data_IF_114123047701
#
_entry.id   IF_114123047701
#
_cell.length_a   1.000
_cell.length_b   1.000
_cell.length_c   1.000
_cell.angle_alpha   90.00
_cell.angle_beta   90.00
_cell.angle_gamma   90.00
#
_symmetry.space_group_name_H-M   'P 1'
#
loop_
_entity.id
_entity.type
_entity.pdbx_description
1 polymer ?
#
# COMPACT_ATOMS: atom_id res chain seq x y z
N UNK A 1 23.79 12.40 -10.84
CA UNK A 1 24.08 12.77 -12.07
C UNK A 1 24.00 14.22 -12.66
N UNK A 2 25.02 14.85 -12.64
CA UNK A 2 25.00 16.65 -13.02
C UNK A 2 25.30 16.38 -14.48
N UNK A 3 23.75 16.95 -15.64
CA UNK A 3 24.00 17.27 -16.74
C UNK A 3 24.83 18.77 -16.95
N UNK A 4 25.71 18.28 -17.43
CA UNK A 4 26.59 19.49 -17.91
C UNK A 4 25.74 20.37 -19.19
N UNK A 5 25.01 20.73 -18.67
CA UNK A 5 24.65 21.67 -20.24
C UNK A 5 26.17 21.98 -21.32
N UNK A 6 25.80 21.69 -22.61
CA UNK A 6 27.10 22.04 -23.45
C UNK A 6 26.38 23.05 -23.99
N UNK A 7 27.23 24.37 -23.26
CA UNK A 7 26.37 26.19 -23.94
C UNK A 7 27.38 25.99 -25.50
N UNK A 8 26.26 25.54 -26.41
CA UNK A 8 26.78 26.09 -28.27
C UNK A 8 27.16 26.76 -27.79
N UNK A 9 28.17 27.28 -27.36
CA UNK A 9 29.01 28.67 -28.39
C UNK A 9 28.64 28.96 -29.65
N UNK A 10 28.05 29.43 -30.10
CA UNK A 10 27.91 29.88 -31.35
C UNK A 10 28.81 30.41 -31.73
N UNK A 11 29.75 30.07 -32.65
CA UNK A 11 31.33 29.98 -33.39
C UNK A 11 30.68 31.52 -34.20
N UNK A 12 30.90 32.33 -33.47
CA UNK A 12 30.65 33.87 -34.14
C UNK A 12 31.88 34.15 -35.04
N UNK A 13 32.03 33.35 -35.95
CA UNK A 13 33.33 33.89 -37.55
C UNK A 13 33.17 35.68 -37.35
N UNK A 14 34.52 36.49 -36.90
CA UNK A 14 34.55 37.16 -37.30
C UNK A 14 35.03 37.19 -38.97
N UNK A 15 33.48 37.80 -39.82
CA UNK A 15 34.21 37.29 -41.22
C UNK A 15 34.06 39.16 -41.42
N UNK A 16 35.58 39.21 -42.11
CA UNK A 16 36.39 40.39 -41.92
C UNK A 16 36.63 40.40 -43.92
N UNK A 17 35.68 40.57 -44.60
CA UNK A 17 35.72 40.55 -45.83
C UNK A 17 35.36 41.68 -46.62
N UNK A 18 36.36 43.00 -46.70
CA UNK A 18 36.06 43.78 -48.35
C UNK A 18 37.45 43.91 -48.76
N UNK A 19 37.38 43.39 -50.00
CA UNK A 19 38.57 43.46 -51.15
C UNK A 19 39.14 45.89 -50.89
N UNK A 20 39.81 46.11 -50.65
CA UNK A 20 40.19 47.44 -50.55
C UNK A 20 39.89 47.97 -52.35
N UNK A 21 39.18 47.71 -53.03
CA UNK A 21 39.35 47.98 -54.50
C UNK A 21 37.73 48.88 -54.40
N UNK A 22 36.85 48.71 -53.90
CA UNK A 22 35.47 49.15 -54.61
C UNK A 22 35.37 50.70 -53.10
N UNK A 23 36.31 50.91 -52.57
CA UNK A 23 36.39 52.13 -52.25
C UNK A 23 36.81 52.89 -52.78
N UNK A 24 36.99 53.38 -53.97
CA UNK A 24 37.06 54.30 -55.35
C UNK A 24 36.24 55.44 -55.70
N UNK A 25 36.31 56.67 -54.93
CA UNK A 25 36.04 57.47 -55.43
C UNK A 25 35.96 57.91 -57.17
N UNK A 26 34.67 57.71 -57.63
CA UNK A 26 35.00 57.93 -59.15
C UNK A 26 35.20 59.66 -59.69
N UNK A 27 35.28 60.41 -59.23
CA UNK A 27 35.74 61.61 -59.32
C UNK A 27 36.39 61.97 -60.59
N UNK A 28 36.16 62.68 -61.78
CA UNK A 28 37.38 63.03 -62.48
C UNK A 28 37.85 64.11 -61.78
N UNK A 29 39.04 64.27 -61.53
CA UNK A 29 39.75 65.01 -60.57
C UNK A 29 40.08 66.37 -61.59
N UNK A 30 40.26 65.58 -62.64
CA UNK A 30 40.73 67.38 -63.97
C UNK A 30 39.21 67.55 -64.61
N UNK A 31 38.42 66.97 -64.85
CA UNK A 31 37.06 67.66 -65.54
C UNK A 31 36.91 69.16 -64.31
N UNK A 32 36.72 68.87 -62.43
CA UNK A 32 36.90 69.37 -61.66
C UNK A 32 37.54 70.69 -61.83
N UNK A 33 38.52 70.35 -61.88
CA UNK A 33 39.52 71.50 -61.82
C UNK A 33 39.88 72.21 -63.19
N UNK A 34 39.21 71.79 -64.33
CA UNK A 34 39.16 72.75 -65.55
C UNK A 34 38.37 73.42 -65.05
N UNK A 35 37.22 72.77 -64.72
CA UNK A 35 35.60 73.75 -64.23
C UNK A 35 35.89 74.78 -63.12
N UNK A 36 36.74 74.63 -62.46
CA UNK A 36 37.27 75.93 -61.38
C UNK A 36 37.91 76.74 -61.92
N UNK A 37 38.74 76.25 -63.12
CA UNK A 37 39.29 77.78 -63.53
C UNK A 37 39.09 78.16 -64.95
N UNK A 38 37.66 77.69 -65.24
CA UNK A 38 36.68 78.40 -66.34
C UNK A 38 36.06 79.29 -65.58
N UNK A 39 36.12 78.76 -63.99
CA UNK A 39 34.84 80.28 -63.17
C UNK A 39 36.26 81.00 -62.47
N UNK A 40 36.91 81.14 -62.50
CA UNK A 40 38.11 82.54 -62.26
C UNK A 40 38.63 82.02 -60.91
N UNK A 41 39.05 80.77 -60.90
CA UNK A 41 40.01 79.85 -59.96
C UNK A 41 41.54 80.02 -60.42
N UNK A 42 42.71 80.72 -59.55
CA UNK A 42 44.10 79.89 -59.95
C UNK A 42 44.29 78.23 -59.98
N UNK A 43 44.71 78.02 -61.19
CA UNK A 43 45.07 76.60 -60.93
C UNK A 43 45.23 75.46 -59.53
N UNK A 44 46.57 76.71 -58.53
CA UNK A 44 46.71 75.90 -57.49
C UNK A 44 45.80 76.03 -56.24
N UNK A 45 44.51 77.16 -56.67
CA UNK A 45 43.80 77.20 -55.99
C UNK A 45 42.61 76.00 -56.20
N UNK A 46 42.28 75.86 -57.90
CA UNK A 46 41.35 74.69 -57.92
C UNK A 46 41.58 73.74 -57.59
N UNK A 47 43.44 73.40 -57.48
CA UNK A 47 43.69 71.88 -57.39
C UNK A 47 44.01 71.51 -55.73
N UNK A 48 43.77 72.42 -55.02
CA UNK A 48 44.10 72.42 -53.94
C UNK A 48 42.44 72.14 -53.02
N UNK A 49 41.02 72.54 -53.58
CA UNK A 49 39.93 73.05 -53.33
C UNK A 49 39.61 70.88 -53.96
N UNK A 50 40.13 70.69 -55.02
CA UNK A 50 39.90 69.67 -55.70
C UNK A 50 40.52 68.65 -55.10
N UNK A 51 41.73 68.66 -54.06
CA UNK A 51 41.96 68.04 -52.54
C UNK A 51 41.68 67.31 -51.99
N UNK A 52 41.47 69.03 -51.64
CA UNK A 52 40.82 68.90 -49.96
C UNK A 52 39.38 68.22 -50.49
N UNK A 53 38.33 68.03 -51.40
CA UNK A 53 37.17 67.12 -51.57
C UNK A 53 37.50 65.58 -51.68
N UNK A 54 38.66 65.21 -52.66
CA UNK A 54 38.98 63.89 -52.76
C UNK A 54 39.42 63.11 -51.15
N UNK A 55 40.23 64.08 -50.32
CA UNK A 55 40.22 63.94 -49.10
C UNK A 55 39.13 63.52 -48.41
N UNK A 56 38.42 64.43 -48.06
CA UNK A 56 36.68 64.56 -47.15
C UNK A 56 35.95 63.42 -47.50
N UNK A 57 36.03 63.18 -49.20
CA UNK A 57 35.10 62.07 -49.15
C UNK A 57 35.59 60.52 -49.25
N UNK A 58 37.03 60.25 -49.50
CA UNK A 58 37.88 58.90 -48.48
C UNK A 58 37.63 58.75 -47.18
N UNK A 59 37.66 60.04 -46.55
CA UNK A 59 37.22 60.05 -45.02
C UNK A 59 35.72 59.28 -44.97
N UNK A 60 35.10 59.92 -45.28
CA UNK A 60 33.26 59.57 -45.13
C UNK A 60 32.97 58.70 -45.88
N UNK A 61 33.42 58.12 -47.17
CA UNK A 61 33.24 56.86 -47.49
C UNK A 61 34.01 55.66 -46.64
N UNK A 62 34.77 56.00 -46.44
CA UNK A 62 35.45 54.84 -45.47
C UNK A 62 34.90 54.65 -43.99
N UNK A 63 34.67 55.90 -43.22
CA UNK A 63 33.49 55.39 -42.20
C UNK A 63 31.69 54.96 -42.74
N UNK A 64 31.56 55.34 -43.64
CA UNK A 64 29.93 54.53 -44.33
C UNK A 64 30.34 53.37 -44.71
N UNK A 65 31.42 53.08 -45.25
CA UNK A 65 31.58 51.49 -45.81
C UNK A 65 32.34 50.79 -44.40
N UNK A 66 32.55 51.35 -43.49
CA UNK A 66 33.13 50.73 -42.17
C UNK A 66 31.32 50.17 -41.54
N UNK A 67 30.76 50.63 -41.61
CA UNK A 67 29.21 51.02 -40.86
C UNK A 67 28.08 49.92 -41.20
N UNK A 68 28.38 50.09 -43.01
CA UNK A 68 27.58 49.41 -43.87
C UNK A 68 27.97 47.54 -43.81
N UNK A 69 26.94 47.00 -44.31
CA UNK A 69 27.19 45.51 -44.66
C UNK A 69 26.87 45.34 -45.67
N UNK A 70 28.27 44.15 -46.57
CA UNK A 70 28.04 43.75 -47.76
C UNK A 70 26.98 43.02 -48.14
N UNK A 71 26.78 42.78 -49.33
CA UNK A 71 25.88 41.84 -49.87
C UNK A 71 26.88 40.13 -49.26
N UNK A 72 27.93 40.17 -49.01
CA UNK A 72 28.72 39.02 -48.84
C UNK A 72 28.47 38.42 -47.38
N UNK A 73 28.75 39.56 -46.92
CA UNK A 73 28.21 39.82 -45.58
C UNK A 73 27.08 39.05 -44.92
N UNK A 74 26.24 39.76 -45.88
CA UNK A 74 24.71 38.93 -45.76
C UNK A 74 24.41 37.85 -46.14
N UNK A 75 24.93 37.23 -47.10
CA UNK A 75 24.96 35.53 -47.54
C UNK A 75 25.54 34.64 -46.65
N UNK A 76 26.58 35.60 -46.34
CA UNK A 76 27.27 34.64 -45.19
C UNK A 76 26.27 34.11 -43.94
N UNK A 77 26.13 35.25 -43.64
CA UNK A 77 25.06 35.28 -42.47
C UNK A 77 23.74 34.73 -42.67
N UNK A 78 23.06 34.70 -43.69
CA UNK A 78 21.65 34.07 -44.22
C UNK A 78 22.24 32.63 -44.36
N UNK A 79 23.28 32.22 -44.46
CA UNK A 79 23.85 30.21 -44.79
C UNK A 79 24.45 29.91 -43.56
N UNK A 80 24.47 30.81 -42.38
CA UNK A 80 24.58 30.61 -41.15
C UNK A 80 23.48 30.16 -40.38
N UNK A 81 22.12 31.11 -40.54
CA UNK A 81 20.82 30.94 -40.03
C UNK A 81 19.86 29.63 -40.60
N UNK A 82 20.30 29.56 -41.74
CA UNK A 82 20.15 28.13 -42.82
C UNK A 82 20.26 27.43 -41.81
N UNK A 83 21.53 27.15 -41.67
CA UNK A 83 22.20 25.71 -41.62
C UNK A 83 21.40 25.37 -39.74
N UNK A 84 21.69 26.15 -39.27
CA UNK A 84 21.25 26.67 -37.51
C UNK A 84 19.31 26.08 -37.80
N UNK A 85 18.95 26.59 -38.86
CA UNK A 85 17.37 26.57 -39.00
C UNK A 85 16.74 24.59 -39.47
N UNK A 86 17.85 24.01 -40.21
CA UNK A 86 18.18 22.89 -40.93
C UNK A 86 18.90 21.78 -39.33
N UNK A 87 19.89 22.25 -38.63
CA UNK A 87 19.62 21.32 -37.31
C UNK A 87 18.72 21.55 -36.50
N UNK A 88 17.98 22.60 -36.21
CA UNK A 88 16.68 22.68 -35.63
C UNK A 88 15.56 21.66 -36.11
N UNK A 89 15.39 22.01 -37.17
CA UNK A 89 14.47 20.59 -37.53
C UNK A 89 14.62 19.38 -37.77
N UNK A 90 16.30 18.77 -38.15
CA UNK A 90 16.68 17.62 -37.82
C UNK A 90 16.17 17.62 -36.52
N UNK A 91 16.37 17.90 -35.48
CA UNK A 91 16.43 17.39 -34.21
C UNK A 91 14.87 17.24 -33.29
N UNK A 92 13.81 18.30 -34.12
CA UNK A 92 12.73 18.56 -34.04
C UNK A 92 11.70 16.70 -34.68
N UNK A 93 12.15 16.65 -35.96
CA UNK A 93 12.08 15.51 -36.79
C UNK A 93 12.34 14.18 -35.84
N UNK A 94 13.83 14.32 -35.16
CA UNK A 94 14.37 12.84 -34.09
C UNK A 94 13.29 12.84 -32.91
N UNK A 95 12.89 13.67 -32.52
CA UNK A 95 12.15 13.79 -31.19
C UNK A 95 11.30 13.44 -31.75
N UNK A 96 10.25 13.88 -32.82
CA UNK A 96 8.60 13.17 -33.02
C UNK A 96 9.07 12.14 -33.43
N UNK A 97 9.82 11.34 -34.30
CA UNK A 97 9.66 10.59 -34.37
C UNK A 97 10.26 9.24 -33.93
N UNK A 98 11.19 9.00 -33.08
CA UNK A 98 12.14 8.46 -31.63
C UNK A 98 11.00 8.75 -30.16
N UNK A 99 11.56 9.98 -30.22
CA UNK A 99 11.09 10.68 -28.92
C UNK A 99 9.68 9.95 -28.02
N UNK A 100 9.11 10.62 -28.65
CA UNK A 100 7.63 10.42 -28.77
C UNK A 100 6.62 9.21 -29.15
N UNK A 101 7.43 8.82 -30.20
CA UNK A 101 7.03 7.16 -30.52
C UNK A 101 7.27 6.06 -29.26
N UNK A 102 8.46 6.29 -28.68
CA UNK A 102 9.06 5.66 -27.62
C UNK A 102 8.15 5.66 -26.27
N UNK A 103 8.02 6.61 -26.31
CA UNK A 103 6.90 7.77 -24.82
C UNK A 103 5.55 6.57 -24.64
N UNK A 104 5.19 6.64 -26.17
CA UNK A 104 3.87 6.47 -26.56
C UNK A 104 3.62 5.07 -26.15
N UNK A 105 4.72 4.18 -26.72
CA UNK A 105 4.53 2.63 -26.76
C UNK A 105 5.33 2.31 -25.33
N UNK A 106 5.73 3.15 -24.77
CA UNK A 106 6.22 2.77 -23.31
C UNK A 106 4.44 3.09 -22.57
N UNK A 107 4.29 4.00 -23.02
CA UNK A 107 2.94 4.25 -22.07
C UNK A 107 1.71 3.29 -22.17
N UNK A 108 1.57 2.60 -23.43
CA UNK A 108 0.38 1.52 -24.01
C UNK A 108 0.99 0.00 -23.15
N UNK A 109 2.34 -0.10 -23.33
CA UNK A 109 2.60 -0.90 -22.49
C UNK A 109 2.37 -0.90 -21.44
N UNK A 110 2.71 0.19 -20.25
CA UNK A 110 2.31 0.43 -18.96
C UNK A 110 0.80 0.36 -18.38
N UNK A 111 0.24 0.98 -19.48
CA UNK A 111 -1.47 0.49 -19.16
C UNK A 111 -1.57 -1.04 -19.21
N UNK A 112 -1.50 -1.68 -20.29
CA UNK A 112 -1.71 -3.04 -20.48
C UNK A 112 -1.01 -3.94 -19.26
N UNK A 113 0.24 -3.53 -18.33
CA UNK A 113 0.55 -4.34 -17.64
C UNK A 113 0.16 -3.45 -16.20
N UNK A 114 -0.30 -2.28 -16.38
CA UNK A 114 -1.82 -2.03 -14.99
C UNK A 114 -2.83 -3.01 -15.02
N UNK A 115 -3.70 -2.68 -16.22
CA UNK A 115 -4.74 -3.72 -16.10
C UNK A 115 -4.74 -5.26 -15.89
N UNK A 116 -3.35 -5.98 -16.48
CA UNK A 116 -2.97 -6.91 -16.21
C UNK A 116 -3.10 -7.14 -14.89
N UNK A 117 -2.43 -6.56 -14.07
CA UNK A 117 -2.20 -6.33 -12.32
C UNK A 117 -3.83 -6.68 -12.07
N UNK A 118 -4.18 -5.41 -12.19
CA UNK A 118 -5.77 -5.13 -11.65
C UNK A 118 -6.11 -6.62 -11.66
N UNK A 119 -6.62 -7.12 -12.89
CA UNK A 119 -7.09 -8.44 -12.98
C UNK A 119 -6.50 -9.63 -12.37
N UNK A 120 -5.42 -9.66 -12.01
CA UNK A 120 -4.65 -10.43 -11.20
C UNK A 120 -5.12 -10.36 -10.08
N UNK A 121 -5.36 -9.33 -9.02
CA UNK A 121 -5.53 -8.78 -8.05
C UNK A 121 -6.81 -9.11 -7.39
N UNK A 122 -7.69 -8.96 -8.81
CA UNK A 122 -9.99 -8.77 -8.59
C UNK A 122 -9.54 -10.86 -8.44
N UNK A 123 -8.63 -11.23 -9.31
CA UNK A 123 -9.02 -13.23 -9.81
C UNK A 123 -8.46 -13.35 -7.89
N UNK A 124 -7.48 -12.92 -7.43
CA UNK A 124 -7.08 -13.02 -6.68
C UNK A 124 -8.32 -13.27 -5.29
N UNK A 125 -8.35 -12.05 -5.54
CA UNK A 125 -8.86 -11.46 -4.01
C UNK A 125 -10.48 -12.51 -4.49
N UNK A 126 -11.24 -12.25 -5.05
CA UNK A 126 -12.13 -13.24 -5.40
C UNK A 126 -11.82 -14.67 -5.07
N UNK A 127 -10.68 -15.16 -5.47
CA UNK A 127 -10.43 -16.48 -4.96
C UNK A 127 -10.42 -16.76 -3.45
N UNK A 128 -9.21 -16.08 -2.54
CA UNK A 128 -9.35 -15.84 -1.12
C UNK A 128 -10.54 -15.92 -0.56
N UNK A 129 -11.45 -15.14 -1.08
CA UNK A 129 -13.25 -15.10 -0.63
C UNK A 129 -13.53 -15.82 -0.26
N UNK A 130 -13.73 -16.77 -1.83
CA UNK A 130 -14.56 -18.07 -2.08
C UNK A 130 -13.77 -19.03 -0.39
N UNK A 131 -12.38 -19.48 -0.63
CA UNK A 131 -11.99 -20.36 0.06
C UNK A 131 -12.31 -19.73 1.36
N UNK A 132 -11.68 -18.66 1.79
CA UNK A 132 -12.16 -18.04 3.43
C UNK A 132 -13.48 -18.87 3.11
N UNK A 133 -14.46 -18.20 2.90
CA UNK A 133 -15.59 -18.75 2.87
C UNK A 133 -15.90 -20.10 3.33
N UNK A 134 -15.83 -20.65 2.33
CA UNK A 134 -15.52 -22.08 2.42
C UNK A 134 -14.90 -22.83 3.60
N UNK A 135 -13.68 -22.36 4.07
CA UNK A 135 -12.98 -22.91 5.16
C UNK A 135 -14.05 -22.35 6.65
N UNK A 136 -14.39 -21.43 6.73
CA UNK A 136 -15.65 -20.44 7.54
C UNK A 136 -16.67 -21.78 7.66
N UNK A 137 -17.13 -22.04 6.61
CA UNK A 137 -18.51 -22.99 6.70
C UNK A 137 -18.22 -24.43 7.02
N UNK A 138 -16.97 -24.89 6.45
CA UNK A 138 -16.37 -26.33 7.02
C UNK A 138 -15.88 -26.45 8.66
N UNK A 139 -15.34 -25.36 9.37
CA UNK A 139 -15.18 -25.09 10.73
C UNK A 139 -16.24 -24.95 11.50
N UNK A 140 -17.23 -24.19 10.76
CA UNK A 140 -19.15 -24.25 11.59
C UNK A 140 -19.32 -25.11 11.18
N UNK A 141 -19.31 -26.31 10.81
CA UNK A 141 -20.30 -27.34 10.75
C UNK A 141 -19.05 -28.42 11.52
N UNK A 142 -17.97 -28.42 11.44
CA UNK A 142 -17.50 -29.18 12.41
C UNK A 142 -17.54 -28.64 13.57
N UNK A 143 -17.40 -27.39 14.21
CA UNK A 143 -17.89 -27.34 15.60
C UNK A 143 -19.48 -27.48 15.87
N UNK A 144 -20.16 -27.46 14.71
CA UNK A 144 -21.44 -27.75 15.43
C UNK A 144 -22.05 -29.74 15.34
N UNK A 145 -21.39 -29.94 14.77
CA UNK A 145 -21.04 -31.85 15.29
C UNK A 145 -20.24 -32.20 16.31
N UNK A 146 -19.67 -31.12 17.00
CA UNK A 146 -18.85 -31.33 17.94
C UNK A 146 -20.06 -31.07 19.08
N UNK A 147 -20.24 -30.12 18.86
CA UNK A 147 -21.20 -29.60 19.76
C UNK A 147 -22.30 -30.81 19.89
N UNK A 148 -23.51 -31.20 18.82
CA UNK A 148 -24.65 -32.33 19.05
C UNK A 148 -23.73 -33.72 19.36
N UNK A 149 -22.99 -33.70 18.76
CA UNK A 149 -22.06 -35.40 20.25
C UNK A 149 -21.96 -34.92 21.50
N UNK A 150 -21.58 -33.92 21.97
CA UNK A 150 -21.21 -33.50 23.46
C UNK A 150 -22.45 -32.97 23.95
N UNK A 151 -23.55 -32.61 23.31
CA UNK A 151 -25.04 -32.61 23.76
C UNK A 151 -25.78 -34.02 24.07
N UNK A 152 -25.00 -34.85 23.48
CA UNK A 152 -25.62 -36.40 23.04
C UNK A 152 -25.02 -37.10 24.05
N UNK A 153 -23.89 -36.78 24.48
CA UNK A 153 -23.16 -37.59 25.13
C UNK A 153 -23.19 -37.17 26.85
N UNK A 154 -23.92 -35.67 27.15
CA UNK A 154 -24.34 -35.31 28.37
C UNK A 154 -25.46 -36.13 28.39
N UNK A 155 -26.42 -35.77 27.35
CA UNK A 155 -27.58 -36.32 27.97
C UNK A 155 -28.18 -37.82 28.10
N UNK A 156 -26.97 -38.82 27.73
CA UNK A 156 -26.29 -40.45 27.41
C UNK A 156 -26.07 -40.09 29.29
N UNK A 157 -25.25 -39.73 29.55
CA UNK A 157 -24.87 -39.26 31.45
C UNK A 157 -25.57 -38.97 31.94
N UNK A 158 -26.69 -37.88 32.11
CA UNK A 158 -27.11 -37.33 32.64
C UNK A 158 -28.72 -38.57 32.74
N UNK A 159 -28.93 -39.09 31.53
CA UNK A 159 -29.93 -40.72 31.89
C UNK A 159 -29.38 -41.70 32.32
N UNK A 160 -27.80 -41.74 32.85
CA UNK A 160 -27.44 -42.76 33.63
C UNK A 160 -27.33 -42.65 34.82
N UNK A 161 -26.77 -41.36 34.93
CA UNK A 161 -26.95 -40.35 36.39
C UNK A 161 -28.26 -40.85 37.18
N UNK A 162 -29.26 -40.32 36.32
CA UNK A 162 -30.74 -40.43 37.08
C UNK A 162 -31.32 -41.84 37.27
N UNK A 163 -31.02 -43.15 35.89
CA UNK A 163 -31.06 -44.35 36.55
C UNK A 163 -30.59 -44.99 37.61
N UNK A 164 -29.01 -44.57 38.19
CA UNK A 164 -28.45 -45.22 38.95
C UNK A 164 -29.10 -44.09 40.61
N UNK A 165 -29.52 -42.93 40.55
CA UNK A 165 -30.12 -42.38 41.34
C UNK A 165 -31.33 -42.87 42.11
N UNK A 166 -32.54 -43.47 40.97
CA UNK A 166 -33.77 -43.78 41.39
C UNK A 166 -33.39 -45.29 42.01
N UNK A 167 -32.18 -46.20 41.27
CA UNK A 167 -31.73 -47.45 41.70
C UNK A 167 -31.55 -47.39 43.25
N UNK A 168 -30.55 -45.98 43.43
CA UNK A 168 -29.88 -45.99 44.75
C UNK A 168 -31.12 -45.81 46.11
N UNK A 169 -32.24 -44.34 45.05
CA UNK A 169 -33.46 -44.44 46.32
C UNK A 169 -34.14 -45.79 46.64
N UNK A 170 -34.12 -46.58 45.43
CA UNK A 170 -35.10 -47.78 46.06
C UNK A 170 -34.43 -48.85 47.17
N UNK A 171 -33.09 -48.73 46.94
CA UNK A 171 -32.12 -49.52 47.71
C UNK A 171 -32.49 -49.38 49.08
N UNK A 172 -32.21 -47.74 49.42
CA UNK A 172 -31.97 -47.16 50.29
C UNK A 172 -33.54 -47.17 51.30
N UNK A 173 -34.56 -47.12 50.65
CA UNK A 173 -36.39 -47.49 50.84
C UNK A 173 -36.48 -49.06 51.28
N UNK A 174 -35.36 -50.12 50.16
CA UNK A 174 -35.75 -51.47 50.97
C UNK A 174 -35.03 -51.43 52.05
N UNK A 175 -34.00 -50.81 52.54
CA UNK A 175 -33.12 -51.01 53.88
C UNK A 175 -33.57 -49.93 55.23
N UNK A 176 -34.56 -49.02 54.68
CA UNK A 176 -34.71 -48.53 55.65
C UNK A 176 -36.14 -49.16 55.82
N UNK A 177 -37.17 -49.71 55.13
CA UNK A 177 -38.14 -50.57 55.85
C UNK A 177 -37.61 -51.82 56.32
N UNK A 178 -36.57 -52.33 56.22
CA UNK A 178 -36.01 -53.70 56.73
C UNK A 178 -35.79 -53.10 58.13
N UNK A 179 -35.49 -52.27 58.14
CA UNK A 179 -34.69 -51.29 59.66
C UNK A 179 -35.75 -51.27 60.34
N UNK A 180 -36.92 -50.66 59.55
CA UNK A 180 -38.38 -50.21 60.26
C UNK A 180 -38.91 -51.69 61.13
N UNK A 181 -39.07 -52.75 59.62
CA UNK A 181 -39.78 -54.23 60.72
C UNK A 181 -38.57 -54.63 61.67
N UNK A 182 -36.94 -54.54 61.77
CA UNK A 182 -36.37 -55.16 62.35
C UNK A 182 -36.90 -54.27 64.08
N UNK A 183 -36.73 -53.10 64.26
CA UNK A 183 -37.14 -52.13 65.21
C UNK A 183 -38.93 -52.55 65.81
N UNK A 184 -39.39 -52.99 65.47
CA UNK A 184 -40.64 -53.57 65.65
C UNK A 184 -40.52 -54.91 65.64
N UNK A 185 -39.83 -56.05 65.45
CA UNK A 185 -39.77 -56.87 65.68
C UNK A 185 -39.10 -57.42 67.01
N UNK A 186 -37.70 -56.88 66.97
CA UNK A 186 -37.16 -56.69 68.29
C UNK A 186 -37.50 -55.60 69.67
N UNK A 187 -38.66 -55.23 69.45
CA UNK A 187 -39.62 -54.22 70.28
C UNK A 187 -40.39 -55.06 70.74
N UNK A 188 -40.98 -56.08 70.13
CA UNK A 188 -42.41 -57.50 70.88
C UNK A 188 -41.41 -58.42 71.20
N UNK A 189 -40.69 -58.66 70.74
CA UNK A 189 -39.43 -59.90 71.38
C UNK A 189 -39.29 -58.82 72.84
N UNK A 190 -38.37 -57.86 73.11
CA UNK A 190 -38.52 -56.72 74.61
C UNK A 190 -39.55 -57.17 75.15
N UNK A 191 -40.68 -57.17 74.90
CA UNK A 191 -41.98 -56.75 75.43
C UNK A 191 -42.53 -57.97 76.12
N UNK A 192 -42.06 -59.12 75.28
CA UNK A 192 -42.20 -60.74 75.43
C UNK A 192 -41.12 -60.81 76.74
N UNK A 193 -40.01 -60.99 76.73
CA UNK A 193 -39.08 -61.07 77.52
C UNK A 193 -39.15 -59.93 78.56
N UNK A 194 -39.63 -58.84 79.10
CA UNK A 194 -40.19 -58.29 80.13
C UNK A 194 -41.16 -59.09 80.73
N UNK A 195 -42.07 -59.27 80.22
CA UNK A 195 -42.89 -59.97 81.28
C UNK A 195 -42.73 -61.60 80.94
N UNK A 196 -41.83 -61.92 80.26
CA UNK A 196 -41.50 -63.99 81.05
C UNK A 196 -40.46 -63.29 82.37
N UNK A 197 -39.85 -62.59 82.27
CA UNK A 197 -38.73 -62.32 83.69
C UNK A 197 -40.24 -61.56 84.65
N UNK A 198 -40.85 -61.00 84.47
CA UNK A 198 -42.65 -60.46 85.54
C UNK A 198 -42.82 -61.87 85.99
N UNK A 199 -42.75 -62.72 85.03
CA UNK A 199 -43.56 -63.74 85.39
C UNK A 199 -43.01 -64.77 86.08
N UNK A 200 -41.82 -64.84 85.86
CA UNK A 200 -40.69 -65.81 86.49
C UNK A 200 -40.42 -65.40 88.04
N UNK A 201 -40.07 -63.81 88.14
CA UNK A 201 -40.09 -63.23 89.26
C UNK A 201 -41.20 -63.40 90.38
N UNK A 202 -42.61 -63.17 89.57
CA UNK A 202 -43.80 -63.95 90.32
C UNK A 202 -43.94 -65.23 90.85
N UNK A 203 -43.34 -66.11 89.90
CA UNK A 203 -43.43 -67.38 90.35
C UNK A 203 -42.12 -67.41 91.63
N UNK A 204 -41.07 -67.05 91.16
CA UNK A 204 -40.33 -67.41 92.41
C UNK A 204 -41.03 -66.61 93.97
N UNK A 205 -41.47 -65.15 93.90
CA UNK A 205 -41.92 -64.86 95.23
C UNK A 205 -43.33 -65.54 95.72
N UNK A 206 -43.78 -66.08 94.82
CA UNK A 206 -44.93 -67.37 95.21
C UNK A 206 -44.38 -68.72 95.78
N UNK A 207 -43.22 -69.58 95.21
CA UNK A 207 -42.48 -70.54 95.94
C UNK A 207 -42.26 -70.02 97.09
N UNK A 208 -41.18 -68.80 97.18
CA UNK A 208 -40.48 -68.53 98.59
C UNK A 208 -41.60 -68.16 99.49
N UNK A 209 -42.54 -67.35 99.11
CA UNK A 209 -43.74 -67.54 100.34
C UNK A 209 -44.82 -69.04 100.75
N UNK A 210 -44.51 -70.07 99.72
CA UNK A 210 -44.79 -71.23 100.33
C UNK A 210 -43.78 -71.94 100.91
N UNK A 211 -42.51 -71.50 100.65
CA UNK A 211 -41.76 -72.60 101.15
C UNK A 211 -41.42 -71.92 103.01
N UNK A 212 -41.90 -70.34 102.90
CA UNK A 212 -41.90 -69.49 104.33
C UNK A 212 -43.13 -69.68 105.23
N UNK A 213 -44.11 -70.31 104.28
CA UNK A 213 -45.72 -70.89 105.03
C UNK A 213 -45.30 -72.49 105.29
N UNK A 214 -44.57 -72.98 105.04
CA UNK A 214 -44.15 -74.53 104.66
C UNK A 214 -43.45 -74.77 106.08
N UNK A 215 -42.57 -73.78 106.69
CA UNK A 215 -41.27 -73.10 107.50
C UNK A 215 -42.20 -72.72 108.71
N UNK A 216 -43.45 -72.05 108.32
CA UNK A 216 -44.00 -71.53 109.78
C UNK A 216 -44.91 -72.49 109.97
N UNK A 217 -45.25 -73.43 109.49
CA UNK A 217 -46.38 -74.25 109.92
C UNK A 217 -45.34 -75.95 110.88
N UNK A 218 -44.05 -75.58 110.43
CA UNK A 218 -43.09 -76.88 110.96
C UNK A 218 -42.84 -76.32 112.11
N UNK A 219 -42.63 -74.49 112.67
CA UNK A 219 -42.93 -74.22 113.87
C UNK A 219 -43.85 -73.77 114.70
N UNK A 220 -45.29 -74.28 114.30
CA UNK A 220 -46.41 -74.10 115.30
C UNK A 220 -46.81 -76.01 115.89
#
# INVERSE_FOLDING_TARGET
WAATAARKTYDVRKVEITPLEQRKVTFDTHALVQDLEAHGFGKEQAETIVSALITLSNVSLDTVYKDMVTQAQQEITLQQIMAHLDSIRKDMVILEKSEFANLRAENEKMKIELDQVKQQLMNETGKIRADSKLDINLERSRVTDMFTDQERKLMEATTEFHKKDSSTNSVISEISNKIDTEIASLKTLMESNKLDTIRYLAASVFTCLAIALGFYRFWK
#
